data_IF_137010008260
#
_entry.id   IF_137010008260
#
_cell.length_a   1.000
_cell.length_b   1.000
_cell.length_c   1.000
_cell.angle_alpha   90.00
_cell.angle_beta   90.00
_cell.angle_gamma   90.00
#
_symmetry.space_group_name_H-M   'P 1'
#
loop_
_entity.id
_entity.type
_entity.pdbx_description
1 polymer ?
#
# COMPACT_ATOMS: atom_id res chain seq x y z
N UNK A 1 -19.89 13.74 -12.74
CA UNK A 1 -19.50 13.23 -13.52
C UNK A 1 -18.46 12.21 -13.10
N UNK A 2 -18.09 10.76 -13.40
CA UNK A 2 -17.12 9.84 -13.04
C UNK A 2 -15.53 10.09 -13.54
N UNK A 3 -14.90 10.29 -12.64
CA UNK A 3 -13.12 10.49 -13.34
C UNK A 3 -13.32 9.37 -14.13
N UNK A 4 -12.66 9.71 -15.35
CA UNK A 4 -12.06 8.68 -16.03
C UNK A 4 -11.19 7.78 -16.01
N UNK A 5 -11.10 7.31 -14.42
CA UNK A 5 -10.21 7.32 -13.72
C UNK A 5 -10.45 5.14 -14.06
N UNK A 6 -9.51 4.26 -14.61
CA UNK A 6 -9.51 3.42 -14.08
C UNK A 6 -9.47 2.61 -13.16
N UNK A 7 -9.28 3.02 -11.63
CA UNK A 7 -9.46 2.51 -10.38
C UNK A 7 -10.55 2.28 -10.01
N UNK A 8 -12.04 3.09 -10.66
CA UNK A 8 -12.98 3.13 -10.52
C UNK A 8 -14.00 2.02 -11.05
N UNK A 9 -13.61 1.58 -11.81
CA UNK A 9 -14.10 0.10 -12.89
C UNK A 9 -13.41 -0.94 -12.87
N UNK A 10 -12.41 -1.38 -11.67
CA UNK A 10 -11.95 -2.92 -11.81
C UNK A 10 -12.37 -3.37 -10.13
N UNK A 11 -13.13 -4.18 -10.54
CA UNK A 11 -13.19 -5.22 -9.10
C UNK A 11 -12.11 -6.45 -8.77
N UNK A 12 -11.76 -6.55 -7.34
CA UNK A 12 -10.56 -6.86 -7.21
C UNK A 12 -10.72 -8.16 -7.90
N UNK A 13 -11.71 -9.16 -7.74
CA UNK A 13 -11.98 -10.18 -8.57
C UNK A 13 -11.79 -10.71 -10.31
N UNK A 14 -11.65 -9.61 -11.20
CA UNK A 14 -11.00 -9.61 -12.29
C UNK A 14 -10.45 -9.44 -12.27
N UNK A 15 -9.38 -8.65 -11.44
CA UNK A 15 -8.08 -8.25 -11.74
C UNK A 15 -7.29 -9.89 -11.32
N UNK A 16 -7.66 -10.50 -10.23
CA UNK A 16 -7.08 -11.51 -9.81
C UNK A 16 -7.29 -12.55 -10.81
N UNK A 17 -8.01 -12.57 -12.01
CA UNK A 17 -8.42 -13.59 -12.72
C UNK A 17 -7.73 -13.15 -14.17
N UNK A 18 -7.14 -11.97 -13.98
CA UNK A 18 -6.38 -11.45 -15.45
C UNK A 18 -4.88 -11.94 -14.82
N UNK A 19 -4.68 -11.47 -13.44
CA UNK A 19 -3.44 -12.14 -12.63
C UNK A 19 -2.68 -13.87 -13.32
N UNK A 20 -3.87 -14.51 -12.57
CA UNK A 20 -4.01 -16.11 -12.89
C UNK A 20 -4.11 -16.54 -14.39
N UNK A 21 -4.12 -15.95 -15.26
CA UNK A 21 -4.20 -16.16 -16.97
C UNK A 21 -2.77 -15.52 -17.34
N UNK A 22 -1.98 -14.51 -16.75
CA UNK A 22 -1.14 -13.57 -17.34
C UNK A 22 0.43 -13.99 -16.39
N UNK A 23 0.16 -14.19 -15.51
CA UNK A 23 1.22 -14.92 -14.52
C UNK A 23 2.33 -16.18 -14.94
N UNK A 24 1.47 -16.83 -15.47
CA UNK A 24 2.50 -17.96 -15.95
C UNK A 24 3.53 -18.09 -16.92
N UNK A 25 3.12 -16.48 -17.63
CA UNK A 25 3.81 -16.35 -18.93
C UNK A 25 4.95 -15.28 -18.72
N UNK A 26 4.78 -14.91 -17.01
CA UNK A 26 6.00 -14.07 -16.90
C UNK A 26 7.43 -15.02 -16.53
N UNK A 27 8.39 -14.41 -17.38
CA UNK A 27 9.88 -15.15 -17.29
C UNK A 27 10.21 -15.31 -15.96
N UNK A 28 10.88 -16.44 -16.02
CA UNK A 28 11.17 -16.43 -14.61
C UNK A 28 12.18 -15.89 -13.43
N UNK A 29 12.06 -16.12 -12.37
CA UNK A 29 12.30 -14.84 -11.10
C UNK A 29 12.11 -13.17 -11.53
N UNK A 30 11.34 -13.15 -12.55
CA UNK A 30 10.63 -11.65 -12.67
C UNK A 30 10.00 -11.02 -11.41
N UNK A 31 9.87 -9.50 -11.40
CA UNK A 31 9.27 -8.74 -10.21
C UNK A 31 8.57 -8.00 -10.94
N UNK A 32 6.93 -8.10 -10.06
CA UNK A 32 6.01 -7.05 -10.46
C UNK A 32 5.76 -5.77 -9.53
N UNK A 33 6.31 -4.76 -10.12
CA UNK A 33 5.96 -3.39 -9.83
C UNK A 33 4.50 -3.28 -9.93
N UNK A 34 4.12 -2.84 -8.80
CA UNK A 34 2.70 -2.25 -8.42
C UNK A 34 2.78 -1.09 -7.58
N UNK A 35 1.47 -0.72 -8.34
CA UNK A 35 1.14 1.15 -7.62
C UNK A 35 0.26 0.54 -6.52
N UNK A 36 -0.12 1.22 -5.44
CA UNK A 36 -1.33 1.11 -4.22
C UNK A 36 -2.62 1.08 -4.46
N UNK A 37 -3.02 0.71 -5.80
CA UNK A 37 -4.67 0.59 -5.71
C UNK A 37 -5.31 -0.30 -5.28
N UNK A 38 -6.45 -0.03 -4.50
CA UNK A 38 -7.14 -1.17 -3.48
C UNK A 38 -7.00 -2.87 -3.84
N UNK A 39 -7.19 -2.98 -5.21
CA UNK A 39 -7.40 -4.42 -5.83
C UNK A 39 -6.00 -4.61 -5.78
N UNK A 40 -4.71 -4.21 -5.61
CA UNK A 40 -4.10 -5.10 -5.69
C UNK A 40 -3.37 -4.86 -4.60
N UNK A 41 -4.25 -4.38 -2.86
CA UNK A 41 -3.94 -5.02 -1.87
C UNK A 41 -4.78 -5.08 -1.28
N UNK A 42 -5.73 -6.24 -1.70
CA UNK A 42 -6.56 -7.10 -0.79
C UNK A 42 -5.60 -8.11 0.20
N UNK A 43 -5.96 -8.05 1.32
CA UNK A 43 -5.40 -8.54 2.33
C UNK A 43 -5.78 -10.23 2.19
N UNK A 44 -4.88 -11.29 2.25
CA UNK A 44 -5.14 -12.76 2.24
C UNK A 44 -5.88 -12.89 3.79
N UNK A 45 -5.32 -11.98 4.89
CA UNK A 45 -6.55 -12.60 6.28
C UNK A 45 -6.93 -10.94 6.35
N UNK A 46 -8.10 -10.95 7.22
CA UNK A 46 -8.39 -9.93 7.63
C UNK A 46 -8.35 -10.12 8.83
N UNK A 47 -7.47 -9.31 9.51
CA UNK A 47 -7.26 -8.90 11.17
C UNK A 47 -8.15 -8.08 12.02
N UNK A 48 -8.75 -8.04 12.86
CA UNK A 48 -9.68 -7.01 13.76
C UNK A 48 -8.95 -5.46 13.37
N UNK A 49 -10.05 -4.69 13.65
CA UNK A 49 -9.86 -3.53 13.80
C UNK A 49 -10.22 -2.80 15.08
N UNK A 50 -9.74 -1.38 15.10
CA UNK A 50 -10.77 -1.32 16.40
C UNK A 50 -11.56 -0.92 16.63
N UNK A 51 -12.33 -0.98 14.95
CA UNK A 51 -13.81 -1.03 14.99
C UNK A 51 -14.68 -2.16 14.91
N UNK A 52 -13.79 -3.52 14.78
CA UNK A 52 -14.15 -4.99 14.86
C UNK A 52 -15.22 -4.60 16.31
N UNK A 53 -16.14 -5.78 16.38
CA UNK A 53 -17.21 -6.28 17.23
C UNK A 53 -16.22 -7.19 18.24
N UNK A 54 -16.55 -7.27 19.60
CA UNK A 54 -16.07 -7.81 20.71
C UNK A 54 -15.77 -9.08 20.32
N UNK A 55 -16.93 -9.99 20.30
CA UNK A 55 -17.30 -11.33 20.12
C UNK A 55 -15.93 -11.63 18.49
N UNK A 56 -16.33 -10.87 17.61
CA UNK A 56 -15.37 -11.22 16.16
C UNK A 56 -13.85 -11.06 16.82
N UNK A 57 -13.68 -10.35 17.53
CA UNK A 57 -11.83 -10.19 18.49
C UNK A 57 -11.97 -11.14 19.16
N UNK A 58 -12.61 -11.59 19.98
CA UNK A 58 -12.59 -13.19 20.40
C UNK A 58 -12.55 -13.83 19.43
N UNK A 59 -13.52 -14.64 18.40
CA UNK A 59 -12.99 -15.40 17.88
C UNK A 59 -12.03 -15.21 16.90
N UNK A 60 -11.29 -13.99 16.57
CA UNK A 60 -9.64 -14.01 16.27
C UNK A 60 -8.94 -14.55 16.66
N UNK A 61 -8.51 -14.21 18.02
CA UNK A 61 -8.05 -14.66 19.21
C UNK A 61 -7.76 -16.12 18.95
N UNK A 62 -9.13 -16.52 19.42
CA UNK A 62 -9.58 -18.41 19.29
C UNK A 62 -8.99 -18.99 18.00
N UNK A 63 -9.37 -18.07 16.67
CA UNK A 63 -8.61 -18.88 15.64
C UNK A 63 -7.04 -19.09 15.54
N UNK A 64 -6.55 -17.84 16.46
CA UNK A 64 -5.23 -18.02 16.16
C UNK A 64 -4.45 -18.60 17.69
N UNK A 65 -5.40 -19.30 18.41
CA UNK A 65 -4.66 -19.69 19.61
C UNK A 65 -3.93 -19.11 20.39
N UNK A 66 -4.32 -18.00 20.58
CA UNK A 66 -3.94 -16.96 21.64
C UNK A 66 -4.83 -17.17 22.74
N UNK A 67 -4.44 -17.00 24.00
CA UNK A 67 -5.14 -17.15 25.45
C UNK A 67 -5.47 -15.52 25.81
N UNK A 68 -6.79 -15.58 25.95
CA UNK A 68 -7.79 -14.16 26.32
C UNK A 68 -8.66 -14.50 27.56
N UNK A 69 -9.21 -13.24 27.57
CA UNK A 69 -10.12 -13.25 28.48
C UNK A 69 -11.23 -12.82 28.11
N UNK A 70 -12.45 -13.40 27.53
CA UNK A 70 -13.45 -12.47 27.00
C UNK A 70 -14.20 -11.83 28.12
N UNK A 71 -13.91 -11.81 29.81
CA UNK A 71 -14.65 -10.49 30.02
C UNK A 71 -14.19 -9.25 30.05
N UNK A 72 -12.66 -9.21 29.59
CA UNK A 72 -11.99 -8.34 29.15
C UNK A 72 -12.26 -6.84 28.19
N UNK A 73 -11.89 -6.21 28.27
CA UNK A 73 -12.21 -4.46 27.71
C UNK A 73 -11.91 -4.79 26.05
N UNK A 74 -12.84 -4.14 24.96
CA UNK A 74 -12.66 -4.15 23.89
C UNK A 74 -11.36 -3.60 23.40
N UNK A 75 -10.50 -2.77 24.04
CA UNK A 75 -9.41 -1.71 23.84
C UNK A 75 -8.24 -3.04 24.02
N UNK A 76 -8.21 -4.20 25.88
CA UNK A 76 -7.51 -4.48 25.49
C UNK A 76 -7.44 -6.09 25.24
N UNK A 77 -8.01 -6.66 24.14
CA UNK A 77 -8.56 -7.48 23.39
C UNK A 77 -7.81 -7.11 22.29
N UNK A 78 -8.25 -5.77 21.43
CA UNK A 78 -7.40 -5.35 20.41
C UNK A 78 -5.47 -4.76 20.53
N UNK A 79 -5.29 -4.94 21.60
CA UNK A 79 -3.96 -4.76 22.23
C UNK A 79 -3.60 -6.02 21.92
N UNK A 80 -3.76 -6.98 22.80
CA UNK A 80 -3.51 -8.22 22.58
C UNK A 80 -4.01 -8.51 20.93
N UNK A 81 -4.53 -8.37 20.02
CA UNK A 81 -4.40 -8.89 18.76
C UNK A 81 -3.44 -7.91 17.85
N UNK A 82 -3.20 -6.64 18.13
CA UNK A 82 -1.61 -5.88 17.87
C UNK A 82 -0.66 -6.23 18.25
N UNK A 83 -0.42 -7.24 19.18
CA UNK A 83 0.78 -7.97 19.81
C UNK A 83 0.78 -9.18 18.98
N UNK A 84 0.04 -10.01 18.45
CA UNK A 84 -0.53 -11.38 17.81
C UNK A 84 -0.44 -11.51 16.39
N UNK A 85 -1.05 -10.14 16.12
CA UNK A 85 -1.12 -10.28 14.48
C UNK A 85 0.51 -10.28 13.80
N UNK A 86 0.22 -10.96 12.68
CA UNK A 86 1.60 -10.23 11.98
C UNK A 86 1.82 -9.05 11.48
N UNK A 87 2.76 -8.80 11.82
CA UNK A 87 3.15 -7.53 11.17
C UNK A 87 3.41 -7.20 10.29
N UNK A 88 3.58 -8.04 9.33
CA UNK A 88 4.00 -8.40 7.72
C UNK A 88 2.51 -8.88 7.18
N UNK A 89 1.42 -7.75 6.32
CA UNK A 89 0.28 -8.00 5.87
C UNK A 89 0.69 -8.62 4.88
N UNK A 90 0.19 -9.89 4.18
CA UNK A 90 0.15 -10.75 3.25
C UNK A 90 -1.06 -10.50 2.44
N UNK A 91 -0.96 -10.26 0.80
CA UNK A 91 -1.54 -10.28 -0.19
C UNK A 91 -2.40 -10.91 -0.56
N UNK A 92 -2.94 -11.15 -1.57
CA UNK A 92 -3.48 -12.58 -2.27
C UNK A 92 -3.07 -12.49 -3.71
N UNK A 93 -2.29 -11.00 -4.00
CA UNK A 93 -1.30 -10.89 -5.18
C UNK A 93 -0.06 -11.65 -4.61
N UNK A 94 0.44 -11.29 -3.67
CA UNK A 94 1.93 -11.79 -3.29
C UNK A 94 2.15 -13.17 -3.35
N UNK A 95 0.58 -14.19 -2.63
CA UNK A 95 0.68 -15.66 -2.58
C UNK A 95 0.59 -15.78 -4.02
N UNK A 96 0.07 -15.17 -4.72
CA UNK A 96 -0.14 -15.56 -6.54
C UNK A 96 1.27 -15.38 -7.10
N UNK A 97 1.78 -14.91 -6.75
CA UNK A 97 3.26 -14.61 -7.76
C UNK A 97 3.97 -15.59 -6.99
N UNK A 98 4.09 -15.89 -5.77
CA UNK A 98 5.24 -16.25 -4.94
C UNK A 98 5.11 -17.61 -5.39
N UNK A 99 3.97 -18.20 -5.60
CA UNK A 99 3.30 -19.35 -5.81
C UNK A 99 4.18 -19.89 -7.08
N UNK A 100 4.52 -18.95 -8.39
CA UNK A 100 5.16 -19.14 -9.12
C UNK A 100 6.51 -18.69 -9.17
N UNK A 101 7.00 -18.17 -8.27
CA UNK A 101 7.99 -17.85 -7.86
C UNK A 101 8.83 -16.64 -8.32
N UNK A 102 7.63 -15.80 -8.45
CA UNK A 102 7.85 -14.35 -9.05
C UNK A 102 7.76 -13.70 -7.21
N UNK A 103 8.21 -12.22 -7.41
CA UNK A 103 8.18 -11.37 -6.35
C UNK A 103 7.33 -10.25 -7.06
N UNK A 104 6.52 -9.45 -5.58
CA UNK A 104 6.28 -8.04 -5.65
C UNK A 104 7.13 -7.13 -5.26
N UNK A 105 6.77 -5.70 -5.76
CA UNK A 105 7.14 -4.76 -5.31
C UNK A 105 6.22 -3.23 -5.53
N UNK A 106 6.03 -2.66 -4.47
CA UNK A 106 5.18 -1.44 -4.58
C UNK A 106 5.88 -0.86 -4.26
N UNK A 107 5.08 0.15 -5.20
CA UNK A 107 5.71 1.83 -5.13
C UNK A 107 5.00 2.64 -3.54
N UNK A 108 5.99 3.45 -3.65
CA UNK A 108 5.76 4.49 -2.10
C UNK A 108 4.07 5.08 -2.36
N UNK A 109 3.47 5.12 -1.56
CA UNK A 109 1.74 5.67 -1.36
C UNK A 109 1.81 6.98 -2.21
N UNK A 110 1.29 7.66 -2.65
CA UNK A 110 0.97 9.07 -2.90
C UNK A 110 2.30 9.75 -3.59
N UNK A 111 3.13 8.63 -4.71
CA UNK A 111 3.90 8.89 -5.63
C UNK A 111 4.03 8.73 -6.92
N UNK A 112 2.84 9.23 -7.30
CA UNK A 112 2.29 8.91 -9.06
C UNK A 112 3.41 9.30 -9.99
N UNK A 113 4.50 10.53 -9.77
CA UNK A 113 5.60 10.38 -10.36
C UNK A 113 6.69 9.15 -10.27
N UNK A 114 6.44 8.21 -9.29
CA UNK A 114 7.47 7.47 -9.33
C UNK A 114 6.90 5.55 -9.90
N UNK A 115 5.81 6.28 -10.78
CA UNK A 115 5.23 5.50 -11.51
C UNK A 115 5.28 5.40 -12.97
N UNK A 116 6.56 4.83 -13.64
CA UNK A 116 6.54 4.95 -14.80
C UNK A 116 5.54 4.55 -16.28
N UNK A 117 4.25 3.52 -15.42
CA UNK A 117 3.66 3.49 -16.38
C UNK A 117 2.42 4.45 -16.37
N UNK A 118 2.31 5.25 -15.52
CA UNK A 118 1.67 6.89 -15.42
C UNK A 118 1.38 7.53 -16.62
N UNK A 119 3.48 8.05 -16.59
CA UNK A 119 3.58 8.34 -17.27
C UNK A 119 3.71 7.84 -19.14
N UNK A 120 3.98 6.73 -19.49
CA UNK A 120 3.45 6.09 -20.37
C UNK A 120 1.75 6.23 -21.10
N UNK A 121 1.25 5.74 -19.97
CA UNK A 121 -0.18 6.06 -20.01
C UNK A 121 -0.80 7.90 -20.28
N UNK A 122 -0.19 8.71 -20.06
CA UNK A 122 -0.17 9.91 -20.30
C UNK A 122 0.51 10.18 -21.79
N UNK A 123 1.83 9.64 -22.51
CA UNK A 123 2.17 9.74 -23.49
C UNK A 123 0.72 9.02 -24.62
N UNK A 124 0.14 7.95 -23.95
CA UNK A 124 -0.93 6.94 -25.20
C UNK A 124 -2.00 7.91 -25.38
N UNK A 125 -2.41 8.32 -23.90
CA UNK A 125 -3.30 9.25 -24.31
C UNK A 125 -3.60 10.71 -25.01
N UNK A 126 -2.55 11.22 -25.32
CA UNK A 126 -2.23 12.39 -25.86
C UNK A 126 -2.29 11.89 -27.72
N UNK A 127 -1.70 10.85 -27.82
CA UNK A 127 -1.66 10.25 -29.21
C UNK A 127 -3.20 9.44 -29.65
N UNK A 128 -3.90 8.90 -28.63
CA UNK A 128 -5.18 8.49 -28.77
C UNK A 128 -5.13 7.35 -27.84
N UNK A 129 -6.30 7.01 -27.84
CA UNK A 129 -6.34 5.57 -27.10
C UNK A 129 -7.05 4.40 -27.87
N UNK A 130 -6.19 4.11 -28.92
CA UNK A 130 -5.58 2.81 -30.00
C UNK A 130 -4.66 1.82 -29.64
N UNK A 131 -5.01 1.11 -29.26
CA UNK A 131 -3.78 -0.33 -29.37
C UNK A 131 -2.37 -0.32 -30.28
N UNK A 132 -2.55 0.52 -31.53
CA UNK A 132 -1.44 0.72 -32.51
C UNK A 132 -0.76 1.94 -31.76
N UNK A 133 -1.35 2.79 -30.96
CA UNK A 133 -0.25 3.30 -30.07
C UNK A 133 0.54 2.60 -28.94
N UNK A 134 0.13 2.08 -28.44
CA UNK A 134 0.71 1.04 -27.77
C UNK A 134 1.82 0.37 -28.57
N UNK A 135 1.63 0.02 -29.94
CA UNK A 135 2.93 -0.99 -30.24
C UNK A 135 3.87 0.23 -31.14
N UNK A 136 3.41 1.75 -30.66
CA UNK A 136 4.83 2.66 -31.04
C UNK A 136 5.14 2.79 -30.10
N UNK A 137 5.59 2.22 -28.51
CA UNK A 137 6.24 2.33 -27.51
C UNK A 137 7.11 1.85 -27.45
N UNK A 138 8.59 2.29 -27.28
CA UNK A 138 9.92 1.63 -28.01
C UNK A 138 10.13 1.45 -27.04
N UNK A 139 11.61 0.47 -26.76
CA UNK A 139 12.32 0.59 -25.08
C UNK A 139 12.95 1.24 -24.99
N UNK A 140 13.00 2.35 -25.99
CA UNK A 140 13.99 3.99 -25.69
C UNK A 140 12.94 4.84 -24.74
N UNK A 141 11.82 4.81 -25.44
CA UNK A 141 10.37 5.70 -24.66
C UNK A 141 10.48 5.12 -22.72
N UNK A 142 10.35 3.55 -22.73
CA UNK A 142 11.18 3.13 -21.37
C UNK A 142 11.80 3.56 -20.43
N UNK A 143 13.24 3.26 -21.79
CA UNK A 143 14.42 4.10 -20.84
C UNK A 143 14.59 5.30 -20.60
N UNK A 144 13.77 6.25 -20.97
CA UNK A 144 13.76 7.66 -20.74
C UNK A 144 12.95 7.66 -19.37
N UNK A 145 12.16 6.98 -19.64
CA UNK A 145 11.09 7.67 -18.38
C UNK A 145 11.48 6.56 -17.12
N UNK A 146 12.00 5.92 -17.52
CA UNK A 146 12.68 5.49 -15.91
C UNK A 146 13.97 5.86 -15.37
N UNK A 147 14.80 6.66 -16.55
CA UNK A 147 15.84 7.69 -16.34
C UNK A 147 15.18 9.13 -15.48
N UNK A 148 13.86 9.09 -16.34
CA UNK A 148 13.61 10.48 -15.47
C UNK A 148 12.70 9.94 -13.98
N UNK A 149 12.29 9.05 -13.58
CA UNK A 149 11.96 8.37 -12.81
C UNK A 149 12.95 8.89 -11.17
N UNK A 150 14.33 8.01 -12.04
CA UNK A 150 15.08 7.55 -10.89
C UNK A 150 15.92 9.17 -10.62
N UNK A 151 16.11 9.97 -11.59
CA UNK A 151 15.99 11.25 -11.45
C UNK A 151 15.46 12.06 -10.44
N UNK A 152 14.07 11.88 -10.69
CA UNK A 152 13.16 12.29 -9.55
C UNK A 152 13.14 11.75 -7.97
N UNK A 153 13.59 10.52 -8.32
CA UNK A 153 13.62 9.99 -6.94
C UNK A 153 15.33 10.49 -5.89
N UNK A 154 16.19 10.50 -6.51
CA UNK A 154 17.30 11.10 -6.22
C UNK A 154 17.23 13.13 -5.79
N UNK A 155 16.28 13.59 -6.31
CA UNK A 155 16.06 14.53 -5.98
C UNK A 155 15.22 15.29 -4.58
N UNK A 156 14.37 13.89 -4.35
CA UNK A 156 13.77 13.43 -2.96
C UNK A 156 14.60 13.60 -2.44
N UNK A 157 15.13 12.34 -1.83
CA UNK A 157 16.41 11.97 -1.29
C UNK A 157 17.21 12.95 -0.79
N UNK A 158 18.00 13.60 -1.79
CA UNK A 158 18.33 15.11 -1.00
C UNK A 158 17.64 15.86 -0.51
N UNK A 159 16.32 15.87 -0.72
CA UNK A 159 15.26 16.96 0.14
C UNK A 159 15.53 16.21 1.28
N UNK A 160 15.01 14.91 1.64
CA UNK A 160 15.22 14.06 2.46
C UNK A 160 16.14 14.13 3.70
N UNK A 161 17.51 14.58 3.25
CA UNK A 161 18.37 15.03 3.53
C UNK A 161 18.89 16.24 4.46
N UNK A 162 18.04 17.37 3.71
CA UNK A 162 18.20 18.40 3.99
C UNK A 162 17.48 18.83 5.23
N UNK A 163 15.77 18.18 5.10
CA UNK A 163 14.97 18.07 6.01
C UNK A 163 15.38 17.44 7.38
N UNK A 164 16.25 16.50 7.24
CA UNK A 164 17.04 15.49 8.76
C UNK A 164 17.56 15.95 9.28
N UNK A 165 18.93 17.01 8.30
CA UNK A 165 19.99 17.72 9.43
C UNK A 165 19.38 19.02 9.85
N UNK A 166 18.14 19.67 9.34
CA UNK A 166 16.72 20.46 10.04
C UNK A 166 16.57 20.79 10.91
N UNK A 167 15.93 19.48 11.16
CA UNK A 167 15.40 18.51 12.13
C UNK A 167 16.32 18.39 13.52
N UNK A 168 17.14 17.54 13.45
CA UNK A 168 18.42 17.45 14.46
C UNK A 168 18.88 18.77 14.71
N UNK A 169 18.78 19.86 13.75
CA UNK A 169 19.75 21.50 14.45
C UNK A 169 18.87 21.52 15.38
N UNK A 170 17.26 21.33 15.16
CA UNK A 170 16.06 21.83 15.48
C UNK A 170 15.62 21.11 16.97
N UNK A 171 15.82 19.87 16.98
CA UNK A 171 15.86 19.41 18.31
C UNK A 171 17.38 19.79 19.20
N UNK A 172 17.82 19.68 18.58
CA UNK A 172 19.57 20.70 19.37
C UNK A 172 19.03 21.74 19.90
N UNK A 173 18.47 22.70 19.67
CA UNK A 173 18.00 23.95 19.72
C UNK A 173 17.13 23.72 20.49
N UNK A 174 16.02 23.02 20.77
CA UNK A 174 15.26 22.93 21.42
C UNK A 174 16.05 22.15 23.13
N UNK A 175 16.88 21.58 22.63
CA UNK A 175 17.55 20.49 24.36
C UNK A 175 17.89 21.86 24.86
N UNK A 176 18.63 22.47 24.57
CA UNK A 176 19.95 23.77 24.91
C UNK A 176 18.72 25.00 24.89
N UNK A 177 17.42 24.81 24.88
CA UNK A 177 16.60 26.13 25.73
C UNK A 177 15.42 25.62 26.61
N UNK A 178 15.65 25.62 27.59
CA UNK A 178 14.47 25.52 28.64
C UNK A 178 14.51 24.35 29.25
N UNK A 179 14.73 23.65 30.69
CA UNK A 179 13.64 22.91 31.43
C UNK A 179 12.44 23.22 31.06
N UNK A 180 11.71 22.26 31.37
CA UNK A 180 10.63 21.55 32.04
C UNK A 180 9.84 20.56 31.29
N UNK A 181 10.26 19.39 31.91
CA UNK A 181 9.60 18.40 31.58
C UNK A 181 8.08 18.17 31.59
N UNK A 182 7.89 17.93 30.26
CA UNK A 182 6.21 17.94 29.55
C UNK A 182 5.77 16.25 29.21
N UNK A 183 5.75 15.65 29.84
CA UNK A 183 5.22 13.87 29.59
C UNK A 183 4.29 14.00 28.34
N UNK A 184 3.98 14.58 27.04
CA UNK A 184 3.31 14.74 25.89
C UNK A 184 3.50 12.94 25.36
N UNK A 185 2.10 12.60 25.65
CA UNK A 185 2.07 11.04 25.36
C UNK A 185 2.10 11.00 24.03
N UNK A 186 1.76 9.70 23.97
CA UNK A 186 2.07 9.12 22.39
C UNK A 186 0.61 9.79 21.50
N UNK A 187 1.22 10.55 20.21
CA UNK A 187 -0.07 11.13 19.33
C UNK A 187 -0.22 9.81 18.90
N UNK A 188 -1.50 9.16 18.72
CA UNK A 188 -1.83 8.07 18.19
C UNK A 188 -1.94 8.65 16.37
N UNK A 189 -0.23 7.84 15.76
CA UNK A 189 -0.60 8.42 14.30
C UNK A 189 -1.52 6.85 13.66
N UNK A 190 -2.56 7.40 13.91
CA UNK A 190 -3.91 6.96 13.00
C UNK A 190 -3.45 6.42 11.47
N UNK A 191 -2.75 6.24 11.23
CA UNK A 191 -2.66 5.47 9.11
C UNK A 191 -3.76 5.10 9.42
N UNK A 192 -4.99 5.89 8.72
CA UNK A 192 -5.82 5.26 7.46
C UNK A 192 -6.19 3.68 7.23
N UNK A 193 -6.91 3.46 8.16
CA UNK A 193 -7.26 1.76 7.58
C UNK A 193 -8.82 2.38 7.12
N UNK A 194 -9.01 2.91 5.48
CA UNK A 194 -10.11 3.59 5.14
C UNK A 194 -10.51 1.74 4.15
N UNK A 195 -10.86 1.07 5.60
CA UNK A 195 -12.07 0.16 4.77
C UNK A 195 -13.38 0.39 4.48
N UNK A 196 -13.66 1.30 3.29
CA UNK A 196 -14.97 1.22 2.16
C UNK A 196 -15.31 0.00 1.88
N UNK A 197 -16.12 -0.60 3.17
CA UNK A 197 -16.87 -1.69 2.62
C UNK A 197 -18.20 -1.33 3.07
N UNK A 198 -18.31 -0.77 1.64
CA UNK A 198 -20.16 -0.59 1.04
C UNK A 198 -20.79 -2.05 1.11
N UNK A 199 -21.52 -2.91 1.67
CA UNK A 199 -22.77 -3.61 1.48
C UNK A 199 -23.57 -3.13 1.90
N UNK A 200 -24.72 -2.91 1.21
CA UNK A 200 -26.07 -2.83 0.73
C UNK A 200 -26.63 -2.80 2.03
N UNK A 201 -28.10 -1.79 1.61
CA UNK A 201 -29.47 -1.76 2.15
C UNK A 201 -30.62 -2.21 0.71
N UNK A 202 -30.82 -3.08 -0.18
CA UNK A 202 -31.85 -3.02 -0.93
C UNK A 202 -33.44 -2.88 0.12
N UNK A 203 -34.37 -2.32 -0.24
CA UNK A 203 -35.51 -2.36 0.12
C UNK A 203 -35.87 -1.68 -1.02
#
# INVERSE_FOLDING_TARGET
>A
AKSGDYHDDIESCQFFQVGRNSVPNFPERSVLVVDNASYHNVKAEKSPTIGTRKDEMINWLTQHNVEHNPKVTKPELYKLIKDHKEQETTYHLDILLEQHGRKVLRLPPYHPELNPIEKIWAMVKNRGLAREEFSKITVDDWSNLCNHVNKYENELIEKEHILDNFTDSLVFSVNTGSSDEDDFGSVFSDSNDSDDGLAGIEH
#
